data_IF_353189914756
#
_entry.id   IF_353189914756
#
_cell.length_a   1.000
_cell.length_b   1.000
_cell.length_c   1.000
_cell.angle_alpha   90.00
_cell.angle_beta   90.00
_cell.angle_gamma   90.00
#
_symmetry.space_group_name_H-M   'P 1'
#
loop_
_entity.id
_entity.type
_entity.pdbx_description
1 polymer ?
#
# COMPACT_ATOMS: atom_id res chain seq x y z
N UNK A 1 25.17 26.97 39.87
CA UNK A 1 24.36 26.93 38.39
C UNK A 1 25.05 27.16 37.32
N UNK A 2 25.97 28.34 37.29
CA UNK A 2 26.73 27.72 35.44
C UNK A 2 27.32 26.82 35.44
N UNK A 3 28.04 25.98 36.43
CA UNK A 3 29.31 24.70 36.39
C UNK A 3 28.04 23.32 35.64
N UNK A 4 26.89 23.57 36.34
CA UNK A 4 25.76 22.48 35.90
C UNK A 4 25.31 22.81 34.67
N UNK A 5 24.44 23.64 34.04
CA UNK A 5 24.27 24.66 33.04
C UNK A 5 25.42 24.00 31.69
N UNK A 6 26.80 24.63 31.89
CA UNK A 6 28.25 23.98 30.95
C UNK A 6 27.96 22.63 30.51
N UNK A 7 27.87 21.69 31.72
CA UNK A 7 27.93 20.48 31.69
C UNK A 7 26.82 20.18 31.21
N UNK A 8 25.78 20.48 30.91
CA UNK A 8 24.39 19.91 30.30
C UNK A 8 24.76 20.20 28.90
N UNK A 9 25.12 21.44 28.69
CA UNK A 9 25.42 22.20 26.96
C UNK A 9 26.42 21.10 26.41
N UNK A 10 27.22 21.27 27.16
CA UNK A 10 28.73 20.51 26.97
C UNK A 10 28.49 18.53 26.55
N UNK A 11 27.47 18.34 27.17
CA UNK A 11 26.99 16.45 27.14
C UNK A 11 26.22 17.15 25.80
N UNK A 12 24.56 17.88 25.68
CA UNK A 12 24.04 17.74 24.64
C UNK A 12 24.52 18.31 23.54
N UNK A 13 25.31 18.49 23.39
CA UNK A 13 26.15 19.21 21.93
C UNK A 13 26.95 18.09 21.57
N UNK A 14 27.66 17.01 22.50
CA UNK A 14 28.24 15.93 21.95
C UNK A 14 27.20 14.79 21.41
N UNK A 15 25.99 14.88 22.39
CA UNK A 15 24.75 13.88 22.00
C UNK A 15 24.13 14.08 20.10
N UNK A 16 23.76 15.75 20.10
CA UNK A 16 23.87 15.99 19.10
C UNK A 16 24.61 15.61 18.06
N UNK A 17 26.44 16.16 17.86
CA UNK A 17 26.99 15.36 17.05
C UNK A 17 27.36 14.14 16.72
N UNK A 18 26.62 13.63 17.68
CA UNK A 18 26.40 11.54 17.45
C UNK A 18 25.83 11.50 16.47
N UNK A 19 24.22 12.10 17.27
CA UNK A 19 22.84 11.58 16.10
C UNK A 19 23.04 12.29 15.22
N UNK A 20 24.04 13.50 14.75
CA UNK A 20 23.87 13.90 13.47
C UNK A 20 24.56 12.74 12.51
N UNK A 21 25.57 12.01 13.32
CA UNK A 21 26.56 11.38 12.29
C UNK A 21 26.02 10.28 12.03
N UNK A 22 24.89 9.61 12.84
CA UNK A 22 24.06 8.78 12.64
C UNK A 22 22.98 8.63 11.70
N UNK A 23 22.01 10.52 11.97
CA UNK A 23 21.71 10.59 10.91
C UNK A 23 21.82 10.34 9.38
N UNK A 24 23.52 11.23 9.04
CA UNK A 24 23.84 11.47 8.02
C UNK A 24 24.38 9.83 7.28
N UNK A 25 24.80 9.17 7.98
CA UNK A 25 25.36 7.61 7.46
C UNK A 25 23.70 6.49 7.38
N UNK A 26 23.11 6.62 8.03
CA UNK A 26 21.74 5.49 8.14
C UNK A 26 20.61 5.94 7.80
N UNK A 27 20.15 7.54 7.44
CA UNK A 27 19.11 7.71 6.56
C UNK A 27 19.09 8.32 5.24
N UNK A 28 18.33 7.38 4.32
CA UNK A 28 18.24 7.52 2.80
C UNK A 28 17.41 9.19 2.62
N UNK A 29 17.76 9.30 1.12
CA UNK A 29 16.68 10.41 0.24
C UNK A 29 15.32 10.23 0.79
N UNK A 30 14.84 9.05 0.89
CA UNK A 30 12.99 8.62 1.07
C UNK A 30 12.77 9.06 2.59
N UNK A 31 13.92 8.42 3.81
CA UNK A 31 13.66 9.31 4.68
C UNK A 31 13.48 10.35 5.43
N UNK A 32 14.27 11.39 4.12
CA UNK A 32 13.97 12.65 4.39
C UNK A 32 13.21 13.33 3.72
N UNK A 33 12.75 12.69 2.58
CA UNK A 33 11.58 13.48 1.96
C UNK A 33 10.18 12.99 2.96
N UNK A 34 10.08 11.88 3.62
CA UNK A 34 8.78 11.59 3.94
C UNK A 34 8.22 11.94 5.45
N UNK A 35 9.51 11.21 5.86
CA UNK A 35 9.64 11.16 7.59
C UNK A 35 10.73 12.61 7.97
N UNK A 36 10.70 13.26 7.55
CA UNK A 36 11.51 14.24 7.98
C UNK A 36 11.21 15.50 9.33
N UNK A 37 10.11 15.86 9.14
CA UNK A 37 9.07 15.86 10.72
C UNK A 37 9.51 14.78 11.98
N UNK A 38 9.33 13.55 11.90
CA UNK A 38 9.41 12.92 12.80
C UNK A 38 11.00 12.62 13.24
N UNK A 39 11.75 12.27 11.88
CA UNK A 39 13.20 12.40 12.28
C UNK A 39 13.76 13.55 12.94
N UNK A 40 13.38 14.96 12.45
CA UNK A 40 13.64 16.30 13.66
C UNK A 40 13.14 15.93 14.82
N UNK A 41 11.81 15.81 15.26
CA UNK A 41 11.32 15.77 16.31
C UNK A 41 12.10 14.86 17.51
N UNK A 42 12.11 13.18 16.93
CA UNK A 42 13.27 12.66 17.90
C UNK A 42 14.75 12.94 17.69
N UNK A 43 15.21 13.97 17.44
CA UNK A 43 16.41 14.41 17.22
C UNK A 43 16.50 15.29 18.33
N UNK A 44 15.56 16.34 18.43
CA UNK A 44 15.34 17.16 19.46
C UNK A 44 15.06 16.83 20.49
N UNK A 45 14.28 15.65 20.86
CA UNK A 45 13.92 15.08 21.61
C UNK A 45 15.12 14.26 22.42
N UNK A 46 15.38 13.80 21.86
CA UNK A 46 16.94 12.72 22.05
C UNK A 46 17.90 14.04 22.66
N UNK A 47 18.01 15.04 22.09
CA UNK A 47 19.12 15.87 22.77
C UNK A 47 18.83 16.21 23.97
N UNK A 48 17.48 16.58 24.07
CA UNK A 48 16.74 17.27 25.01
C UNK A 48 16.96 16.83 26.30
N UNK A 49 16.48 15.65 26.50
CA UNK A 49 16.45 14.42 27.25
C UNK A 49 17.66 13.74 27.37
N UNK A 50 18.89 13.83 26.86
CA UNK A 50 19.87 12.81 27.39
C UNK A 50 20.68 12.67 28.51
N UNK A 51 20.05 13.31 29.34
CA UNK A 51 20.38 12.46 30.48
C UNK A 51 19.83 11.71 31.21
N UNK A 52 18.41 11.59 30.69
CA UNK A 52 17.26 10.48 30.90
C UNK A 52 17.65 9.19 30.44
N UNK A 53 18.03 9.67 29.00
CA UNK A 53 18.60 8.41 28.51
C UNK A 53 19.53 7.87 28.73
N UNK A 54 20.58 8.13 29.50
CA UNK A 54 21.92 7.53 30.34
C UNK A 54 21.37 6.67 31.09
N UNK A 55 20.49 6.71 32.13
CA UNK A 55 19.64 5.96 32.79
C UNK A 55 18.83 4.77 32.55
N UNK A 56 18.21 4.74 31.12
CA UNK A 56 17.91 3.83 30.66
C UNK A 56 18.80 2.83 29.97
N UNK A 57 20.08 3.71 29.65
CA UNK A 57 21.39 2.71 28.95
C UNK A 57 21.99 1.58 29.71
N UNK A 58 22.09 2.16 31.23
CA UNK A 58 22.41 0.93 32.13
C UNK A 58 21.64 -0.58 32.29
N UNK A 59 20.39 -0.46 32.03
CA UNK A 59 19.36 -1.21 32.07
C UNK A 59 19.32 -2.08 30.77
N UNK A 60 19.22 -1.60 29.72
CA UNK A 60 18.61 -2.48 28.68
C UNK A 60 19.94 -2.49 27.48
N UNK A 61 21.00 -2.51 27.75
CA UNK A 61 22.28 -2.55 27.11
C UNK A 61 22.71 -1.73 25.83
N UNK A 62 23.43 -1.33 25.24
CA UNK A 62 23.59 -0.36 23.92
C UNK A 62 22.38 -0.42 22.83
N UNK A 63 21.87 0.46 22.64
CA UNK A 63 20.49 0.29 21.67
C UNK A 63 20.74 1.30 20.35
N UNK A 64 20.49 0.52 19.21
CA UNK A 64 20.65 0.73 17.94
C UNK A 64 19.98 2.24 18.05
N UNK A 65 21.23 3.55 17.92
CA UNK A 65 20.11 4.94 17.52
C UNK A 65 19.74 4.82 16.34
N UNK A 66 19.79 4.18 15.43
CA UNK A 66 19.03 4.12 14.20
C UNK A 66 17.55 3.75 14.14
N UNK A 67 17.57 2.81 15.04
CA UNK A 67 16.29 1.87 14.70
C UNK A 67 15.24 3.12 15.70
N UNK A 68 15.64 4.13 16.54
CA UNK A 68 14.97 4.91 17.31
C UNK A 68 14.74 6.69 16.98
N UNK A 69 15.17 6.74 15.29
CA UNK A 69 15.35 7.52 14.86
C UNK A 69 14.29 7.30 13.68
N UNK A 70 14.19 6.12 13.43
CA UNK A 70 13.21 5.93 12.20
C UNK A 70 11.36 6.19 12.97
N UNK A 71 10.67 6.49 12.66
CA UNK A 71 9.37 6.48 12.82
C UNK A 71 8.80 5.04 12.80
N UNK A 72 7.52 5.25 13.61
CA UNK A 72 7.08 3.77 13.89
C UNK A 72 5.95 3.68 12.65
N UNK A 73 5.54 4.97 12.21
CA UNK A 73 5.06 4.77 10.72
C UNK A 73 5.67 4.83 9.67
N UNK A 74 6.28 3.56 8.76
CA UNK A 74 6.96 3.31 7.66
C UNK A 74 6.76 3.69 6.71
N UNK A 75 6.58 5.22 6.63
CA UNK A 75 5.99 5.94 5.08
C UNK A 75 7.20 5.79 4.13
N UNK A 76 8.46 6.37 4.40
CA UNK A 76 9.61 6.24 3.65
C UNK A 76 10.30 4.47 3.26
N UNK A 77 9.94 3.22 4.53
CA UNK A 77 9.83 2.47 4.00
C UNK A 77 8.44 1.52 2.57
N UNK A 78 7.39 2.38 3.03
CA UNK A 78 5.96 1.94 1.76
C UNK A 78 6.59 2.44 0.71
N UNK A 79 7.34 3.79 0.70
CA UNK A 79 7.79 4.56 -0.96
C UNK A 79 9.04 3.96 -1.12
N UNK A 80 9.82 2.72 -0.78
CA UNK A 80 10.98 2.15 -1.18
C UNK A 80 10.35 0.58 -1.53
N UNK A 81 9.69 0.29 -0.88
CA UNK A 81 9.16 -0.69 -1.46
C UNK A 81 8.11 -0.74 -2.88
N UNK A 82 7.51 0.16 -3.00
CA UNK A 82 6.70 0.54 -4.15
C UNK A 82 7.91 0.89 -5.51
N UNK A 83 8.89 1.74 -5.03
CA UNK A 83 9.75 1.78 -6.05
C UNK A 83 10.41 0.50 -6.65
N UNK A 84 11.09 -0.41 -5.66
CA UNK A 84 11.48 -1.51 -6.03
C UNK A 84 10.38 -2.38 -7.52
N UNK A 85 9.13 -2.43 -6.57
CA UNK A 85 8.18 -2.60 -7.35
C UNK A 85 7.87 -2.40 -8.54
N UNK A 86 8.09 -1.14 -8.59
CA UNK A 86 8.21 -0.26 -10.07
C UNK A 86 9.01 -0.52 -10.94
N UNK A 87 10.36 -1.27 -10.95
CA UNK A 87 11.47 -1.47 -11.37
C UNK A 87 11.49 -2.71 -12.29
N UNK A 88 10.82 -4.02 -11.16
CA UNK A 88 10.38 -5.09 -11.28
C UNK A 88 9.21 -5.58 -11.91
N UNK A 89 8.45 -3.99 -12.64
CA UNK A 89 7.35 -4.55 -13.03
C UNK A 89 7.25 -4.75 -14.84
N UNK A 90 6.86 -6.40 -14.90
CA UNK A 90 6.57 -7.35 -15.62
C UNK A 90 5.91 -6.04 -16.86
N UNK A 91 6.23 -6.44 -18.04
CA UNK A 91 5.46 -5.98 -18.69
C UNK A 91 4.32 -6.64 -19.35
N UNK A 92 3.20 -5.41 -19.17
CA UNK A 92 1.68 -6.19 -20.03
C UNK A 92 1.83 -6.93 -20.79
N UNK A 93 0.76 -8.35 -20.90
CA UNK A 93 0.79 -9.04 -21.73
C UNK A 93 -0.74 -9.12 -22.50
N UNK A 94 -1.13 -10.16 -23.25
CA UNK A 94 -2.62 -10.19 -23.73
C UNK A 94 -3.53 -9.89 -22.66
N UNK A 95 -3.23 -10.87 -21.80
CA UNK A 95 -4.20 -10.76 -20.70
C UNK A 95 -3.49 -9.99 -19.00
N UNK A 96 -4.44 -9.84 -18.06
CA UNK A 96 -4.05 -9.38 -16.79
C UNK A 96 -4.91 -10.15 -16.12
N UNK A 97 -4.13 -10.91 -14.98
CA UNK A 97 -4.93 -11.76 -13.86
C UNK A 97 -5.12 -10.48 -12.47
N UNK A 98 -5.69 -10.46 -12.04
CA UNK A 98 -6.00 -10.02 -10.78
C UNK A 98 -6.38 -11.01 -9.37
N UNK A 99 -5.92 -10.97 -8.50
CA UNK A 99 -5.39 -11.75 -7.84
C UNK A 99 -6.37 -10.72 -5.93
N UNK A 100 -7.35 -10.57 -5.68
CA UNK A 100 -7.64 -9.80 -4.73
C UNK A 100 -6.90 -10.06 -3.65
N UNK A 101 -6.26 -9.39 -2.74
CA UNK A 101 -5.94 -9.12 -1.44
C UNK A 101 -6.65 -9.17 -0.68
N UNK A 102 -7.39 -10.18 0.82
CA UNK A 102 -7.57 -10.26 1.79
C UNK A 102 -7.84 -8.67 2.33
N UNK A 103 -8.84 -7.70 2.36
CA UNK A 103 -8.93 -6.80 3.26
C UNK A 103 -9.59 -7.03 3.88
N UNK A 104 -9.42 -6.48 5.27
CA UNK A 104 -10.11 -6.55 6.39
C UNK A 104 -10.39 -7.90 6.95
N UNK A 105 -11.35 -8.08 7.73
CA UNK A 105 -11.23 -8.62 8.97
C UNK A 105 -12.44 -9.93 8.27
N UNK A 106 -13.06 -10.04 7.48
CA UNK A 106 -14.68 -10.59 7.35
C UNK A 106 -14.68 -11.34 5.98
N UNK A 107 -13.64 -11.55 4.86
CA UNK A 107 -13.76 -12.96 3.96
C UNK A 107 -12.04 -13.10 3.59
N UNK A 108 -11.63 -14.53 3.20
CA UNK A 108 -10.85 -14.78 2.28
C UNK A 108 -11.32 -14.60 0.71
N UNK A 109 -10.70 -13.65 -0.47
CA UNK A 109 -11.47 -13.81 -1.46
C UNK A 109 -10.28 -15.30 -2.41
N UNK A 110 -10.92 -15.43 -2.96
CA UNK A 110 -10.53 -16.92 -3.31
C UNK A 110 -10.69 -17.18 -4.92
N UNK A 111 -10.86 -15.72 -5.62
CA UNK A 111 -10.63 -15.20 -7.16
C UNK A 111 -9.34 -15.01 -7.84
N UNK A 112 -9.01 -15.95 -8.83
CA UNK A 112 -8.42 -15.21 -9.80
C UNK A 112 -9.08 -14.92 -11.15
N UNK A 113 -9.26 -13.63 -11.39
CA UNK A 113 -9.71 -12.66 -12.41
C UNK A 113 -8.70 -12.73 -13.46
N UNK A 114 -9.06 -13.11 -14.39
CA UNK A 114 -8.81 -12.99 -15.80
C UNK A 114 -9.19 -12.17 -16.97
N UNK A 115 -8.47 -10.91 -17.23
CA UNK A 115 -9.00 -9.65 -18.15
C UNK A 115 -8.16 -9.63 -19.21
N UNK A 116 -9.25 -9.50 -20.74
CA UNK A 116 -8.00 -8.99 -21.74
C UNK A 116 -8.14 -7.46 -21.61
N UNK A 117 -6.37 -6.96 -21.51
CA UNK A 117 -5.33 -6.17 -21.69
C UNK A 117 -6.20 -4.82 -22.66
N UNK A 118 -6.73 -5.63 -23.73
CA UNK A 118 -7.06 -4.56 -24.85
C UNK A 118 -8.79 -3.83 -23.73
N UNK A 119 -9.48 -4.35 -23.59
CA UNK A 119 -10.90 -4.40 -22.83
C UNK A 119 -10.17 -3.16 -21.42
N UNK A 120 -9.47 -3.74 -20.37
CA UNK A 120 -8.93 -2.89 -19.87
C UNK A 120 -8.89 -1.42 -20.22
N UNK A 121 -7.83 -1.60 -20.95
CA UNK A 121 -7.40 -0.54 -21.86
C UNK A 121 -8.59 0.81 -22.03
N UNK A 122 -9.54 0.09 -23.03
CA UNK A 122 -10.39 0.98 -23.60
C UNK A 122 -11.21 1.46 -22.01
N UNK A 123 -11.35 0.86 -20.72
CA UNK A 123 -12.42 0.97 -19.92
C UNK A 123 -11.55 2.06 -18.66
N UNK A 124 -10.13 1.93 -18.97
CA UNK A 124 -9.16 2.91 -18.06
C UNK A 124 -9.17 4.56 -18.70
N UNK A 125 -9.55 3.98 -19.91
CA UNK A 125 -9.39 5.27 -21.22
C UNK A 125 -10.80 5.93 -20.82
N UNK A 126 -12.21 5.46 -20.49
CA UNK A 126 -13.15 5.95 -20.53
C UNK A 126 -13.30 6.05 -18.73
N UNK A 127 -12.80 5.48 -18.15
CA UNK A 127 -13.00 6.41 -16.39
C UNK A 127 -11.72 7.55 -16.44
N UNK A 128 -10.65 7.32 -17.09
CA UNK A 128 -9.85 8.96 -16.62
C UNK A 128 -10.44 10.05 -17.61
N UNK A 129 -11.38 9.52 -18.75
CA UNK A 129 -11.92 10.45 -19.55
C UNK A 129 -13.22 11.38 -18.35
N UNK A 130 -13.70 10.27 -17.50
CA UNK A 130 -15.06 10.72 -17.00
C UNK A 130 -14.05 11.50 -15.36
N UNK A 131 -13.30 11.12 -15.01
CA UNK A 131 -12.72 11.81 -14.45
C UNK A 131 -11.21 12.12 -14.02
N UNK A 132 -10.41 13.29 -14.46
CA UNK A 132 -9.43 13.74 -15.05
C UNK A 132 -8.50 13.48 -14.09
N UNK A 133 -8.97 14.02 -13.28
CA UNK A 133 -8.09 14.47 -11.84
C UNK A 133 -7.23 12.61 -10.97
N UNK A 134 -7.90 11.47 -12.01
CA UNK A 134 -7.38 10.45 -11.34
C UNK A 134 -6.06 9.90 -12.23
N UNK A 135 -5.62 11.09 -13.35
CA UNK A 135 -4.28 10.60 -14.18
C UNK A 135 -3.39 10.91 -13.65
N UNK A 136 -3.04 11.50 -12.34
CA UNK A 136 -1.68 11.71 -11.78
C UNK A 136 -1.58 10.23 -11.01
N UNK A 137 -2.79 9.55 -10.91
CA UNK A 137 -2.74 8.49 -9.66
C UNK A 137 -2.32 6.84 -10.42
N UNK A 138 -2.68 5.78 -9.27
CA UNK A 138 -2.37 5.13 -10.00
C UNK A 138 -3.46 4.29 -10.95
N UNK A 139 -4.47 4.99 -11.68
CA UNK A 139 -5.05 4.67 -12.77
C UNK A 139 -4.43 5.03 -13.78
N UNK A 140 -4.21 6.63 -14.17
CA UNK A 140 -3.08 6.83 -14.73
C UNK A 140 -1.68 5.97 -15.30
N UNK A 141 -1.21 5.89 -14.05
CA UNK A 141 0.02 4.82 -14.46
C UNK A 141 -0.15 3.21 -14.82
N UNK A 142 -1.42 2.83 -14.44
CA UNK A 142 -1.95 1.62 -14.69
C UNK A 142 -2.09 1.56 -16.12
N UNK A 143 -2.38 2.87 -16.75
CA UNK A 143 -2.97 2.66 -18.50
C UNK A 143 -1.86 2.59 -19.06
N UNK A 144 -0.88 3.94 -18.77
CA UNK A 144 0.42 3.53 -19.14
C UNK A 144 1.18 2.11 -19.35
N UNK A 145 0.83 1.29 -18.34
CA UNK A 145 1.54 -0.06 -18.08
C UNK A 145 1.05 -0.75 -19.25
N UNK A 146 -0.68 -1.05 -19.29
CA UNK A 146 -1.59 -1.50 -20.21
C UNK A 146 -1.63 -1.04 -21.60
N UNK A 147 -0.82 -0.19 -21.88
CA UNK A 147 -0.60 0.39 -23.07
C UNK A 147 1.11 0.10 -23.55
N UNK A 148 1.68 -0.19 -22.81
CA UNK A 148 2.74 -0.88 -22.96
C UNK A 148 2.76 -2.20 -23.26
N UNK A 149 1.89 -3.15 -23.55
CA UNK A 149 1.18 -4.86 -23.43
C UNK A 149 2.24 -5.09 -24.64
N UNK A 150 2.41 -6.18 -24.36
CA UNK A 150 3.05 -6.98 -25.73
C UNK A 150 2.23 -7.99 -25.78
N UNK A 151 1.57 -8.10 -27.07
CA UNK A 151 0.55 -9.21 -27.65
C UNK A 151 0.48 -10.42 -27.66
N UNK A 152 2.53 -10.52 -27.92
CA UNK A 152 2.91 -11.86 -28.09
C UNK A 152 2.67 -12.73 -26.93
N UNK A 153 2.54 -12.03 -25.47
CA UNK A 153 2.79 -12.63 -24.24
C UNK A 153 1.03 -13.14 -23.79
N UNK A 154 0.58 -14.40 -24.55
CA UNK A 154 -0.65 -14.74 -23.95
C UNK A 154 -0.82 -15.35 -22.59
N UNK A 155 0.10 -15.33 -22.15
CA UNK A 155 0.05 -16.11 -20.63
C UNK A 155 -0.23 -14.78 -19.72
N UNK A 156 -1.32 -14.91 -18.62
CA UNK A 156 -1.92 -13.99 -17.56
C UNK A 156 -0.51 -13.37 -17.55
N UNK A 157 -0.54 -11.75 -17.30
CA UNK A 157 0.48 -11.20 -16.59
C UNK A 157 -0.38 -10.46 -14.89
N UNK A 158 0.11 -11.14 -13.70
CA UNK A 158 -0.51 -10.36 -12.86
C UNK A 158 -0.52 -9.22 -12.36
N UNK A 159 -1.42 -8.44 -11.86
CA UNK A 159 -1.37 -6.78 -11.49
C UNK A 159 -0.18 -6.79 -10.21
N UNK A 160 0.60 -5.77 -10.52
CA UNK A 160 1.61 -5.12 -8.94
C UNK A 160 0.47 -5.13 -7.99
N UNK A 161 1.19 -5.95 -7.23
CA UNK A 161 0.23 -5.37 -5.49
C UNK A 161 -0.07 -4.13 -5.09
N UNK A 162 1.15 -3.40 -5.67
CA UNK A 162 1.06 -1.45 -5.21
C UNK A 162 -0.40 -0.48 -5.29
N UNK A 163 -1.28 -1.39 -6.81
CA UNK A 163 -1.98 -0.95 -7.21
C UNK A 163 -3.52 -1.39 -6.67
N UNK A 164 -3.62 -1.01 -5.16
CA UNK A 164 -4.33 -1.18 -4.23
C UNK A 164 -5.91 -0.40 -4.85
N UNK A 165 -6.31 0.03 -5.54
CA UNK A 165 -7.34 0.75 -6.10
C UNK A 165 -8.09 -0.25 -7.02
N UNK A 166 -6.77 -1.26 -7.55
CA UNK A 166 -7.24 -2.20 -8.96
C UNK A 166 -8.98 -2.92 -8.36
N UNK A 167 -8.81 -3.08 -7.33
CA UNK A 167 -10.43 -3.57 -6.72
C UNK A 167 -11.74 -2.87 -7.25
N UNK A 168 -11.46 -1.42 -7.28
CA UNK A 168 -12.42 -0.74 -7.89
C UNK A 168 -12.80 -1.14 -9.21
N UNK A 169 -11.41 -1.24 -9.96
CA UNK A 169 -11.33 -1.23 -11.64
C UNK A 169 -11.90 -2.78 -11.89
N UNK A 170 -11.68 -3.63 -11.24
CA UNK A 170 -12.21 -4.94 -11.60
C UNK A 170 -13.62 -5.00 -10.76
N UNK A 171 -13.88 -4.00 -9.89
CA UNK A 171 -15.88 -4.03 -9.87
C UNK A 171 -16.15 -3.84 -10.80
N UNK A 172 -15.86 -2.75 -12.28
CA UNK A 172 -16.41 -2.27 -12.82
C UNK A 172 -16.15 -3.25 -14.34
N UNK A 173 -15.34 -4.02 -14.26
CA UNK A 173 -15.14 -4.53 -15.64
C UNK A 173 -16.08 -6.48 -15.19
N UNK A 174 -16.28 -6.24 -13.92
CA UNK A 174 -17.37 -7.27 -13.81
C UNK A 174 -18.62 -7.06 -13.86
N UNK A 175 -18.74 -5.77 -13.58
CA UNK A 175 -20.36 -5.04 -13.99
C UNK A 175 -20.76 -5.35 -15.23
N UNK A 176 -19.42 -4.99 -16.19
CA UNK A 176 -19.50 -5.11 -17.50
C UNK A 176 -19.57 -6.33 -18.11
N UNK A 177 -19.33 -7.58 -17.33
CA UNK A 177 -19.09 -8.41 -17.90
C UNK A 177 -17.89 -8.95 -18.53
N UNK A 178 -16.79 -8.38 -18.51
CA UNK A 178 -15.38 -8.49 -19.29
C UNK A 178 -14.53 -9.19 -18.39
N UNK A 179 -14.36 -10.38 -18.78
CA UNK A 179 -13.21 -11.54 -18.49
C UNK A 179 -13.73 -12.68 -17.50
N UNK A 180 -12.85 -13.38 -17.44
CA UNK A 180 -12.86 -14.68 -16.55
C UNK A 180 -12.56 -15.13 -15.18
N UNK A 181 -13.49 -15.16 -14.43
CA UNK A 181 -12.74 -15.86 -12.90
C UNK A 181 -12.82 -16.99 -12.85
N UNK A 182 -11.32 -17.88 -12.17
CA UNK A 182 -11.13 -18.43 -11.53
C UNK A 182 -11.46 -19.14 -10.33
N UNK A 183 -12.07 -19.69 -9.36
CA UNK A 183 -12.36 -20.13 -8.15
C UNK A 183 -11.42 -20.85 -7.53
N UNK A 184 -10.73 -20.49 -6.98
CA UNK A 184 -9.23 -21.22 -6.15
C UNK A 184 -10.07 -22.58 -5.19
N UNK A 185 -10.90 -22.73 -5.11
CA UNK A 185 -11.68 -23.50 -3.97
C UNK A 185 -12.20 -24.96 -4.99
N UNK A 186 -13.21 -24.40 -6.20
CA UNK A 186 -14.13 -24.97 -6.96
C UNK A 186 -13.35 -25.53 -8.37
N UNK A 187 -12.40 -24.70 -8.74
CA UNK A 187 -11.20 -24.58 -9.55
C UNK A 187 -11.89 -24.64 -10.91
N UNK A 188 -13.36 -23.97 -10.94
CA UNK A 188 -14.37 -23.79 -11.93
C UNK A 188 -13.57 -22.65 -13.05
N UNK A 189 -13.55 -22.49 -13.87
CA UNK A 189 -13.13 -20.81 -14.56
C UNK A 189 -15.10 -20.72 -14.95
N UNK A 190 -15.53 -19.55 -14.48
CA UNK A 190 -16.29 -18.84 -14.89
C UNK A 190 -16.57 -17.35 -15.20
N UNK A 191 -17.42 -17.51 -16.31
CA UNK A 191 -17.79 -16.10 -16.84
C UNK A 191 -18.33 -14.88 -15.94
N UNK A 192 -17.69 -13.61 -16.12
CA UNK A 192 -18.21 -12.98 -14.74
C UNK A 192 -19.67 -12.71 -15.26
N UNK A 193 -20.54 -12.98 -15.92
CA UNK A 193 -21.91 -12.91 -16.04
C UNK A 193 -22.86 -13.84 -15.05
N UNK A 194 -21.93 -14.87 -15.00
CA UNK A 194 -22.41 -15.84 -14.15
C UNK A 194 -22.31 -15.97 -12.57
N UNK A 195 -21.81 -14.75 -12.32
CA UNK A 195 -21.53 -14.57 -10.76
C UNK A 195 -22.77 -13.94 -9.91
N UNK A 196 -22.83 -14.54 -8.86
CA UNK A 196 -23.80 -13.91 -7.82
C UNK A 196 -23.42 -12.65 -7.18
N UNK A 197 -23.77 -11.56 -7.10
CA UNK A 197 -23.78 -10.12 -6.50
C UNK A 197 -24.38 -10.15 -5.14
N UNK A 198 -23.94 -9.98 -3.93
CA UNK A 198 -24.31 -9.95 -2.76
C UNK A 198 -23.83 -8.80 -2.17
N UNK A 199 -24.99 -8.34 -1.83
CA UNK A 199 -24.26 -6.97 -0.22
C UNK A 199 -24.92 -7.08 1.25
N UNK A 200 -23.69 -7.11 1.48
CA UNK A 200 -23.85 -7.34 3.16
C UNK A 200 -23.94 -6.31 4.39
N UNK A 201 -24.31 -5.76 4.98
CA UNK A 201 -24.31 -4.61 5.61
C UNK A 201 -23.64 -5.56 7.10
N UNK A 202 -22.14 -5.00 7.01
CA UNK A 202 -22.00 -5.66 8.47
C UNK A 202 -20.72 -4.49 9.17
N UNK A 203 -21.23 -4.39 10.66
CA UNK A 203 -20.49 -3.21 11.66
C UNK A 203 -20.78 -1.81 11.35
N UNK A 204 -21.72 -1.17 10.16
CA UNK A 204 -21.72 0.32 9.41
C UNK A 204 -20.39 0.04 8.55
N UNK A 205 -20.27 -0.71 7.93
CA UNK A 205 -19.55 -1.42 6.24
C UNK A 205 -20.55 -1.75 5.54
N UNK A 206 -20.81 -1.48 4.24
CA UNK A 206 -21.31 -2.20 2.97
C UNK A 206 -20.51 -2.69 1.96
N UNK A 207 -20.40 -4.09 1.95
CA UNK A 207 -19.59 -4.82 1.47
C UNK A 207 -20.25 -5.57 0.06
N UNK A 208 -19.64 -5.01 -1.38
CA UNK A 208 -20.38 -5.89 -2.13
C UNK A 208 -19.05 -7.27 -2.17
N UNK A 209 -20.02 -8.27 -2.54
CA UNK A 209 -19.31 -9.74 -2.75
C UNK A 209 -19.99 -10.16 -3.70
N UNK A 210 -18.86 -10.78 -4.78
CA UNK A 210 -18.95 -11.45 -6.09
C UNK A 210 -18.75 -12.89 -5.30
N UNK A 211 -19.93 -13.72 -5.56
CA UNK A 211 -19.73 -15.29 -5.36
C UNK A 211 -20.13 -16.27 -6.49
N UNK A 212 -19.41 -17.14 -6.62
CA UNK A 212 -19.39 -17.92 -7.58
C UNK A 212 -20.72 -18.93 -7.65
N UNK A 213 -21.07 -19.48 -8.24
CA UNK A 213 -22.33 -20.81 -8.21
C UNK A 213 -22.61 -21.45 -6.89
N UNK A 214 -21.34 -21.96 -6.73
CA UNK A 214 -21.18 -23.02 -5.44
C UNK A 214 -21.40 -22.33 -3.82
N UNK A 215 -21.60 -20.86 -3.88
CA UNK A 215 -21.57 -19.94 -2.61
C UNK A 215 -19.71 -19.07 -2.03
N UNK A 216 -18.81 -19.61 -3.04
CA UNK A 216 -17.38 -19.15 -2.59
C UNK A 216 -17.33 -17.44 -2.61
N UNK A 217 -16.96 -16.64 -1.93
CA UNK A 217 -16.10 -15.62 -2.28
C UNK A 217 -15.09 -15.38 -3.38
N UNK A 218 -15.56 -14.79 -4.29
CA UNK A 218 -14.29 -14.80 -4.88
C UNK A 218 -13.88 -13.75 -4.78
N UNK A 219 -14.38 -12.47 -4.98
CA UNK A 219 -13.92 -10.50 -4.67
C UNK A 219 -15.08 -10.41 -3.41
N UNK A 220 -14.54 -9.19 -2.75
CA UNK A 220 -14.92 -8.60 -1.69
C UNK A 220 -14.55 -7.43 -1.60
N UNK A 221 -15.02 -6.25 -1.89
CA UNK A 221 -15.01 -5.01 -1.58
C UNK A 221 -15.38 -3.96 -0.45
N UNK A 222 -15.06 -2.95 0.10
CA UNK A 222 -15.90 -1.82 0.77
C UNK A 222 -16.37 -0.85 0.19
N UNK A 223 -18.07 -0.81 -0.22
CA UNK A 223 -18.45 0.17 -1.03
C UNK A 223 -18.34 1.49 0.16
N UNK A 224 -18.59 1.75 1.68
CA UNK A 224 -19.34 2.33 2.36
C UNK A 224 -18.70 2.07 3.49
N UNK A 225 -18.24 3.12 4.21
CA UNK A 225 -18.11 3.42 5.48
C UNK A 225 -18.61 4.16 6.06
N UNK A 226 -19.63 3.75 7.35
CA UNK A 226 -20.26 4.73 8.31
C UNK A 226 -18.90 5.02 9.36
N UNK A 227 -18.54 5.99 8.86
CA UNK A 227 -17.60 6.35 10.29
C UNK A 227 -18.87 7.47 11.04
N UNK A 228 -19.33 6.58 12.48
CA UNK A 228 -20.14 7.46 13.58
C UNK A 228 -19.21 8.23 13.94
N UNK A 229 -19.29 9.11 13.67
CA UNK A 229 -18.77 10.37 15.01
C UNK A 229 -19.64 10.78 15.99
N UNK A 230 -19.10 10.19 16.88
CA UNK A 230 -19.62 10.37 18.28
C UNK A 230 -18.89 11.38 18.54
N UNK A 231 -20.47 12.60 18.53
CA UNK A 231 -19.79 14.08 19.37
C UNK A 231 -20.17 13.73 20.98
#
# INVERSE_FOLDING_TARGET
>A
MMILLQGYLLGAALVACGLLWVMVRHLDKHDWQWDKGDIWFHFVFMVLFWPLMLFGWVKQGRPNWADWLKPTANRADYYREMERAYRELKTCGAYVSYKPKPEGICDNSYGEFIFPSALLEKQLIERLRQSPHLQGNDEGKLLAWVQSRDESLQEPVDVPPMWSRFSYLADDLIAHNIGLVRCSVCHDEIETGQLQEKSVNLCGRVERKYLCPNGHALLAFELMRFTYSSR
#
